data_IF_221918134916
#
_entry.id   IF_221918134916
#
_cell.length_a   1.000
_cell.length_b   1.000
_cell.length_c   1.000
_cell.angle_alpha   90.00
_cell.angle_beta   90.00
_cell.angle_gamma   90.00
#
_symmetry.space_group_name_H-M   'P 1'
#
loop_
_entity.id
_entity.type
_entity.pdbx_description
1 polymer ?
#
# COMPACT_ATOMS: atom_id res chain seq x y z
N UNK A 1 -0.15 7.65 11.34
CA UNK A 1 -1.67 8.69 10.37
C UNK A 1 -1.38 10.33 10.84
N UNK A 2 -2.19 10.56 11.99
CA UNK A 2 -2.15 12.06 12.22
C UNK A 2 -0.84 12.85 11.93
N UNK A 3 0.85 12.28 12.25
CA UNK A 3 1.79 12.83 11.95
C UNK A 3 1.91 12.80 10.27
N UNK A 4 1.69 12.16 9.84
CA UNK A 4 1.95 12.24 8.22
C UNK A 4 0.87 13.08 7.73
N UNK A 5 -0.11 13.56 8.10
CA UNK A 5 -0.83 14.68 7.52
C UNK A 5 -0.25 15.92 7.53
N UNK A 6 -0.08 16.35 9.65
CA UNK A 6 1.06 17.56 9.84
C UNK A 6 2.09 17.38 8.74
N UNK A 7 3.13 16.45 8.13
CA UNK A 7 3.96 16.53 7.60
C UNK A 7 3.66 16.91 5.92
N UNK A 8 2.38 17.00 6.02
CA UNK A 8 1.45 17.32 4.56
C UNK A 8 1.38 16.57 3.45
N UNK A 9 1.53 14.98 3.81
CA UNK A 9 1.00 14.14 3.11
C UNK A 9 -0.71 13.97 2.74
N UNK A 10 -0.70 13.64 1.48
CA UNK A 10 -2.28 14.00 0.75
C UNK A 10 -2.89 12.64 1.40
N UNK A 11 -2.57 12.02 1.64
CA UNK A 11 -2.95 10.45 1.63
C UNK A 11 -1.99 9.61 2.70
N UNK A 12 -3.11 8.90 3.26
CA UNK A 12 -2.98 7.70 4.49
C UNK A 12 -2.81 6.49 3.82
N UNK A 13 -1.93 5.30 3.80
CA UNK A 13 -2.44 3.96 3.68
C UNK A 13 -2.62 3.09 5.36
N UNK A 14 -3.14 2.66 4.26
CA UNK A 14 -3.37 0.95 5.59
C UNK A 14 -3.53 -0.56 5.56
N UNK A 15 -3.34 -1.75 6.00
CA UNK A 15 -4.05 -2.51 5.73
C UNK A 15 -4.68 -3.11 6.57
N UNK A 16 -6.18 -4.05 6.00
CA UNK A 16 -6.73 -4.57 6.69
C UNK A 16 -6.95 -6.06 7.44
N UNK A 17 -7.20 -6.27 8.72
CA UNK A 17 -7.24 -7.66 8.87
C UNK A 17 -9.19 -7.59 9.86
N UNK A 18 -9.25 -8.73 9.74
CA UNK A 18 -10.43 -9.50 10.55
C UNK A 18 -10.22 -9.80 12.14
N UNK A 19 -10.41 -9.19 12.91
CA UNK A 19 -10.31 -10.47 14.45
C UNK A 19 -11.52 -11.31 14.61
N UNK A 20 -10.92 -12.20 15.63
CA UNK A 20 -12.43 -13.64 15.71
C UNK A 20 -13.41 -13.08 15.82
N UNK A 21 -13.73 -12.05 16.86
CA UNK A 21 -14.56 -11.48 16.91
C UNK A 21 -15.71 -10.60 16.27
N UNK A 22 -15.15 -10.23 15.13
CA UNK A 22 -15.18 -9.42 13.74
C UNK A 22 -15.72 -8.48 13.68
N UNK A 23 -14.08 -7.43 14.67
CA UNK A 23 -13.78 -6.41 14.49
C UNK A 23 -12.66 -6.04 13.30
N UNK A 24 -12.79 -4.72 12.91
CA UNK A 24 -11.74 -4.71 11.82
C UNK A 24 -10.58 -3.63 12.43
N UNK A 25 -9.54 -3.98 12.45
CA UNK A 25 -8.17 -3.58 12.49
C UNK A 25 -7.50 -3.08 11.15
N UNK A 26 -6.75 -1.98 11.36
CA UNK A 26 -5.71 -0.87 10.93
C UNK A 26 -4.61 -1.95 11.10
N UNK A 27 -3.41 -3.23 10.55
CA UNK A 27 -2.50 -3.50 10.68
C UNK A 27 -1.82 -4.35 9.68
N UNK A 28 -0.50 -3.99 9.41
CA UNK A 28 0.61 -4.63 8.25
C UNK A 28 -0.02 -6.23 7.70
N UNK A 29 0.76 -6.72 9.22
CA UNK A 29 0.95 -8.11 9.23
C UNK A 29 -0.37 -9.03 9.50
N UNK A 30 -0.30 -10.25 9.30
CA UNK A 30 -1.62 -10.65 9.65
C UNK A 30 -0.99 -11.13 11.33
N UNK A 31 0.02 -10.95 11.58
CA UNK A 31 0.36 -11.65 13.13
C UNK A 31 0.19 -10.39 13.89
N UNK A 32 0.19 -10.66 15.30
CA UNK A 32 0.74 -9.51 16.41
C UNK A 32 2.03 -9.21 16.52
N UNK A 33 2.88 -10.28 15.95
CA UNK A 33 3.94 -10.54 17.00
C UNK A 33 5.16 -9.25 16.35
N UNK A 34 5.58 -9.02 15.05
CA UNK A 34 6.81 -8.04 15.11
C UNK A 34 6.34 -6.88 15.50
N UNK A 35 5.22 -6.02 15.61
CA UNK A 35 5.13 -4.47 16.00
C UNK A 35 3.89 -4.50 17.16
N UNK A 36 3.57 -5.65 17.60
CA UNK A 36 2.89 -4.93 19.08
C UNK A 36 3.40 -6.33 20.27
N UNK A 37 3.08 -5.36 21.32
CA UNK A 37 3.37 -6.34 22.37
C UNK A 37 2.52 -7.81 22.98
N UNK A 38 1.95 -8.12 21.71
CA UNK A 38 1.02 -9.17 21.77
C UNK A 38 1.46 -10.36 20.83
N UNK A 39 0.71 -11.69 20.65
CA UNK A 39 1.09 -13.07 19.78
C UNK A 39 0.18 -13.58 19.28
N UNK A 40 0.76 -14.18 18.32
CA UNK A 40 -0.43 -15.29 17.47
C UNK A 40 -0.63 -14.33 16.16
N UNK A 41 -1.89 -15.03 15.30
CA UNK A 41 -2.58 -14.35 14.46
C UNK A 41 -4.01 -13.49 14.74
N UNK A 42 -3.91 -12.56 13.80
CA UNK A 42 -5.35 -11.43 14.23
C UNK A 42 -6.53 -12.10 14.16
N UNK A 43 -6.24 -13.43 13.07
CA UNK A 43 -7.68 -14.01 12.96
C UNK A 43 -8.24 -15.19 14.00
N UNK A 44 -7.28 -15.14 15.01
CA UNK A 44 -7.36 -16.18 16.12
C UNK A 44 -7.51 -15.15 17.48
N UNK A 45 -7.58 -14.16 17.22
CA UNK A 45 -7.75 -13.29 18.45
C UNK A 45 -8.64 -12.36 18.86
N UNK A 46 -9.18 -12.01 19.72
CA UNK A 46 -10.87 -11.12 19.76
C UNK A 46 -10.47 -9.93 20.36
N UNK A 47 -10.80 -8.91 19.59
CA UNK A 47 -10.78 -7.25 19.44
C UNK A 47 -10.77 -7.28 21.34
N UNK A 48 -12.05 -7.53 21.68
CA UNK A 48 -12.66 -7.51 23.09
C UNK A 48 -11.89 -8.19 23.86
N UNK A 49 -10.78 -7.54 24.89
CA UNK A 49 -10.51 -8.38 26.07
C UNK A 49 -9.33 -8.75 25.81
N UNK A 50 -8.62 -8.40 24.02
CA UNK A 50 -7.06 -9.14 24.24
C UNK A 50 -6.65 -7.73 23.12
N UNK A 51 -6.70 -7.58 21.91
CA UNK A 51 -5.91 -6.66 20.93
C UNK A 51 -6.26 -5.25 21.68
N UNK A 52 -7.43 -4.98 22.15
CA UNK A 52 -8.23 -3.73 23.01
C UNK A 52 -6.88 -3.11 24.03
N UNK A 53 -6.37 -4.30 24.49
CA UNK A 53 -5.30 -4.12 25.71
C UNK A 53 -3.56 -3.73 25.19
N UNK A 54 -3.66 -4.19 23.61
CA UNK A 54 -1.98 -3.96 22.92
C UNK A 54 -1.79 -3.25 22.69
N UNK A 55 -0.29 -2.32 22.49
CA UNK A 55 0.97 -1.67 21.92
C UNK A 55 1.77 -1.77 21.26
N UNK A 56 2.18 -0.46 20.26
CA UNK A 56 3.23 -0.90 19.90
C UNK A 56 4.33 -1.10 19.98
N UNK A 57 5.35 -2.02 19.69
CA UNK A 57 7.04 -1.78 20.42
C UNK A 57 7.38 -0.68 20.00
N UNK A 58 7.57 -0.02 19.49
CA UNK A 58 7.82 1.05 18.92
C UNK A 58 7.38 2.02 19.71
N UNK A 59 8.28 3.29 20.35
CA UNK A 59 8.01 4.03 20.77
C UNK A 59 6.65 5.34 19.97
N UNK A 60 5.77 5.67 20.22
CA UNK A 60 5.13 6.45 21.90
C UNK A 60 4.32 5.04 22.17
N UNK A 61 4.46 3.34 22.25
CA UNK A 61 3.56 2.73 22.55
C UNK A 61 2.09 2.91 22.55
N UNK A 62 1.85 3.19 21.16
CA UNK A 62 -0.04 3.77 21.17
C UNK A 62 -0.96 2.14 20.60
N UNK A 63 -2.14 2.05 21.11
CA UNK A 63 -3.15 1.24 20.78
C UNK A 63 -3.06 0.41 19.40
N UNK A 64 -3.37 -0.41 18.99
CA UNK A 64 -3.82 -0.74 17.84
C UNK A 64 -4.81 -0.29 17.09
N UNK A 65 -4.82 0.74 16.03
CA UNK A 65 -6.18 1.23 15.41
C UNK A 65 -7.27 0.53 14.84
N UNK A 66 -8.49 0.37 15.03
CA UNK A 66 -9.27 -0.02 14.53
C UNK A 66 -9.90 0.95 13.30
N UNK A 67 -10.41 0.11 12.11
CA UNK A 67 -11.20 0.91 11.13
C UNK A 67 -12.08 1.87 11.45
N UNK A 68 -12.73 2.02 12.76
CA UNK A 68 -13.47 2.82 12.60
C UNK A 68 -12.76 3.94 13.20
N UNK A 69 -11.90 3.90 13.98
CA UNK A 69 -10.91 4.88 14.40
C UNK A 69 -10.70 5.73 13.23
N UNK A 70 -10.16 5.23 12.28
CA UNK A 70 -9.79 6.10 10.96
C UNK A 70 -10.85 6.94 10.35
N UNK A 71 -11.66 5.93 10.09
CA UNK A 71 -12.92 6.62 9.54
C UNK A 71 -13.66 7.84 10.49
N UNK A 72 -13.14 7.91 11.93
CA UNK A 72 -13.47 9.12 12.73
C UNK A 72 -13.02 9.97 12.54
N UNK A 73 -11.44 9.90 12.34
CA UNK A 73 -10.13 10.43 11.87
C UNK A 73 -10.60 11.39 10.60
N UNK A 74 -10.90 10.55 9.41
CA UNK A 74 -11.54 10.90 8.06
C UNK A 74 -12.18 11.86 8.39
N UNK A 75 -13.63 11.78 9.02
CA UNK A 75 -14.71 12.27 9.94
C UNK A 75 -14.73 14.05 10.42
N UNK A 76 -13.50 14.41 10.56
CA UNK A 76 -13.05 15.72 11.49
C UNK A 76 -13.22 16.43 10.08
N UNK A 77 -14.16 17.92 10.50
CA UNK A 77 -13.43 18.92 9.96
C UNK A 77 -12.59 19.50 9.54
N UNK A 78 -12.15 19.86 8.27
CA UNK A 78 -10.91 20.19 7.75
C UNK A 78 -9.99 19.10 6.95
N UNK A 79 -10.58 17.76 7.22
CA UNK A 79 -9.79 16.35 6.56
C UNK A 79 -10.36 15.90 5.09
N UNK A 80 -11.20 16.99 4.87
CA UNK A 80 -11.79 16.38 3.14
C UNK A 80 -11.31 15.84 2.21
N UNK A 81 -10.16 16.42 2.43
CA UNK A 81 -8.82 16.25 1.04
C UNK A 81 -8.10 14.94 1.24
N UNK A 82 -8.20 14.74 2.56
CA UNK A 82 -7.33 13.50 2.92
C UNK A 82 -7.89 12.56 2.62
N UNK A 83 -7.12 11.29 1.51
CA UNK A 83 -7.52 10.19 1.24
C UNK A 83 -6.82 9.10 1.86
N UNK A 84 -7.79 8.00 1.87
CA UNK A 84 -6.94 6.66 2.51
C UNK A 84 -6.86 5.35 1.52
N UNK A 85 -5.94 4.89 0.98
CA UNK A 85 -5.75 3.51 0.16
C UNK A 85 -6.24 2.39 1.54
N UNK A 86 -6.76 1.88 1.10
CA UNK A 86 -6.91 0.50 1.99
C UNK A 86 -6.61 -0.61 1.16
N UNK A 87 -5.69 -1.27 2.06
CA UNK A 87 -5.00 -2.42 1.48
C UNK A 87 -5.64 -3.90 1.63
N UNK A 88 -5.81 -4.41 0.96
CA UNK A 88 -7.26 -5.76 1.13
C UNK A 88 -6.76 -6.86 0.34
N UNK A 89 -5.18 -7.07 1.64
CA UNK A 89 -4.42 -8.49 1.10
C UNK A 89 -4.94 -10.24 0.58
N UNK A 90 -4.54 -10.61 -0.27
CA UNK A 90 -5.07 -11.94 -0.76
C UNK A 90 -5.46 -12.65 0.47
N UNK A 91 -4.77 -12.90 1.21
CA UNK A 91 -5.67 -13.74 2.73
C UNK A 91 -6.35 -13.43 3.12
N UNK A 92 -7.23 -12.51 3.37
CA UNK A 92 -8.49 -11.52 3.08
C UNK A 92 -10.02 -12.21 2.73
N UNK A 93 -11.02 -12.42 3.35
CA UNK A 93 -12.32 -13.27 2.47
C UNK A 93 -12.77 -11.81 1.69
N UNK A 94 -13.00 -12.25 0.53
CA UNK A 94 -14.27 -11.17 0.15
C UNK A 94 -15.15 -10.66 1.11
N UNK A 95 -15.64 -10.88 1.76
CA UNK A 95 -16.87 -10.95 3.19
C UNK A 95 -16.37 -9.36 3.54
N UNK A 96 -15.14 -9.11 3.78
CA UNK A 96 -14.58 -7.80 4.51
C UNK A 96 -14.91 -6.75 3.83
N UNK A 97 -15.72 -6.17 2.98
CA UNK A 97 -15.69 -5.56 2.21
C UNK A 97 -17.51 -5.53 2.75
N UNK A 98 -18.47 -6.38 2.96
CA UNK A 98 -19.34 -6.54 2.82
C UNK A 98 -19.53 -5.85 4.64
N UNK A 99 -18.55 -6.35 5.52
CA UNK A 99 -18.34 -5.87 6.64
C UNK A 99 -17.79 -4.40 7.16
N UNK A 100 -17.13 -3.65 6.19
CA UNK A 100 -16.75 -2.49 6.48
C UNK A 100 -17.86 -1.98 5.46
N UNK A 101 -18.93 -1.83 4.49
CA UNK A 101 -20.19 -0.87 4.39
C UNK A 101 -20.59 -1.26 5.45
N UNK A 102 -21.10 -2.35 6.66
CA UNK A 102 -21.76 -2.76 7.29
C UNK A 102 -21.46 -1.55 8.68
N UNK A 103 -20.40 -1.97 8.56
CA UNK A 103 -19.18 -0.68 9.72
C UNK A 103 -19.48 0.77 9.72
N UNK A 104 -19.54 0.97 8.02
CA UNK A 104 -19.78 2.61 7.71
C UNK A 104 -21.32 3.01 8.19
N UNK A 105 -21.82 2.01 7.70
CA UNK A 105 -23.61 2.27 7.71
C UNK A 105 -23.87 2.72 9.63
N UNK A 106 -23.78 1.63 10.17
CA UNK A 106 -23.83 1.84 11.75
C UNK A 106 -23.59 2.92 12.59
N UNK A 107 -21.80 3.14 11.94
CA UNK A 107 -21.28 4.18 12.79
C UNK A 107 -20.96 5.37 12.45
N UNK A 108 -21.44 5.59 10.79
CA UNK A 108 -21.79 6.83 10.17
C UNK A 108 -22.47 7.13 9.05
N UNK A 109 -24.21 7.02 9.96
CA UNK A 109 -24.78 6.67 9.16
C UNK A 109 -25.00 8.11 7.85
N UNK A 110 -25.34 7.78 6.61
CA UNK A 110 -25.40 8.97 5.32
C UNK A 110 -24.21 9.43 5.18
N UNK A 111 -22.79 9.11 5.56
CA UNK A 111 -21.95 9.74 5.08
C UNK A 111 -21.19 8.71 4.13
N UNK A 112 -21.14 10.08 3.17
CA UNK A 112 -20.22 9.45 2.10
C UNK A 112 -18.89 9.19 2.09
N UNK A 113 -17.88 7.90 2.11
CA UNK A 113 -16.35 8.18 1.85
C UNK A 113 -15.72 7.40 0.65
N UNK A 114 -16.70 7.21 -0.38
CA UNK A 114 -16.29 6.97 -1.80
C UNK A 114 -15.15 8.06 -2.65
N UNK A 115 -15.26 9.36 -2.23
CA UNK A 115 -14.00 10.25 -2.78
C UNK A 115 -12.75 10.45 -1.33
N UNK A 116 -12.93 9.41 -0.50
CA UNK A 116 -11.83 9.74 0.11
C UNK A 116 -11.44 8.79 0.51
N UNK A 117 -11.61 7.07 0.13
CA UNK A 117 -11.34 6.17 0.15
C UNK A 117 -11.14 5.50 -0.95
N UNK A 118 -9.49 4.45 -1.41
CA UNK A 118 -9.29 3.89 -2.31
C UNK A 118 -9.45 2.51 -1.98
N UNK A 119 -9.64 1.35 -2.61
CA UNK A 119 -9.82 0.12 -2.20
C UNK A 119 -8.24 -0.17 -3.12
N UNK A 120 -7.45 -1.00 -2.32
CA UNK A 120 -6.19 -1.17 -2.37
C UNK A 120 -6.39 -2.70 -3.13
N UNK A 121 -6.61 -3.22 -3.98
CA UNK A 121 -6.74 -4.83 -4.11
C UNK A 121 -5.79 -5.67 -4.88
N UNK A 122 -5.58 -6.22 -3.71
CA UNK A 122 -4.03 -7.45 -3.80
C UNK A 122 -4.05 -8.71 -5.03
N UNK A 123 -5.62 -9.02 -5.12
CA UNK A 123 -6.25 -9.90 -5.94
C UNK A 123 -7.35 -10.20 -6.24
N UNK A 124 -7.61 -10.39 -7.68
CA UNK A 124 -8.85 -10.05 -8.67
C UNK A 124 -10.16 -10.36 -7.96
N UNK A 125 -10.12 -11.76 -7.22
CA UNK A 125 -11.42 -12.05 -6.51
C UNK A 125 -12.15 -11.20 -5.59
N UNK A 126 -11.56 -10.17 -5.38
CA UNK A 126 -12.13 -8.60 -4.41
C UNK A 126 -13.11 -7.87 -5.17
N UNK A 127 -12.63 -8.14 -6.68
CA UNK A 127 -13.36 -7.53 -7.79
C UNK A 127 -14.77 -7.25 -7.93
N UNK A 128 -15.38 -8.77 -8.02
CA UNK A 128 -17.15 -8.70 -7.39
C UNK A 128 -17.59 -8.39 -6.53
N UNK A 129 -17.17 -8.18 -5.27
CA UNK A 129 -17.49 -8.07 -4.02
C UNK A 129 -17.48 -6.24 -3.71
N UNK A 130 -16.30 -5.43 -4.57
CA UNK A 130 -15.78 -4.57 -4.49
C UNK A 130 -17.50 -3.77 -5.47
N UNK A 131 -17.40 -4.24 -7.19
CA UNK A 131 -18.63 -4.02 -7.49
C UNK A 131 -19.84 -3.84 -6.83
N UNK A 132 -20.20 -5.05 -5.51
CA UNK A 132 -21.48 -5.20 -5.35
C UNK A 132 -21.75 -4.45 -4.51
N UNK A 133 -20.71 -4.43 -2.92
CA UNK A 133 -20.84 -3.56 -1.52
C UNK A 133 -20.27 -2.08 -2.17
N UNK A 134 -19.31 -1.72 -2.54
CA UNK A 134 -18.75 -0.38 -3.20
C UNK A 134 -18.76 -0.01 -4.51
N UNK A 135 -20.05 0.15 -5.24
CA UNK A 135 -20.15 0.52 -6.72
C UNK A 135 -19.10 2.22 -6.81
N UNK A 136 -19.38 2.99 -5.38
CA UNK A 136 -18.57 3.83 -6.16
C UNK A 136 -16.92 4.48 -5.36
N UNK A 137 -16.79 3.39 -4.90
CA UNK A 137 -15.39 3.85 -4.33
C UNK A 137 -14.43 3.41 -5.43
N UNK A 138 -13.65 4.38 -5.40
CA UNK A 138 -12.27 4.36 -6.36
C UNK A 138 -11.82 2.75 -6.02
N UNK A 139 -11.24 1.98 -6.83
CA UNK A 139 -10.32 1.40 -6.82
C UNK A 139 -9.15 0.96 -7.69
N UNK A 140 -7.74 0.47 -7.36
CA UNK A 140 -6.64 0.13 -7.84
C UNK A 140 -5.73 -1.52 -7.38
N UNK A 141 -4.97 -1.84 -8.26
CA UNK A 141 -4.73 -3.16 -8.29
C UNK A 141 -3.15 -2.88 -7.01
N UNK A 142 -3.52 -3.36 -6.12
CA UNK A 142 -1.73 -3.98 -5.77
C UNK A 142 -0.74 -4.43 -6.28
N UNK A 143 0.15 -4.92 -6.55
CA UNK A 143 1.33 -5.95 -6.75
C UNK A 143 2.59 -5.70 -7.08
N UNK A 144 3.04 -6.55 -7.47
CA UNK A 144 4.49 -6.84 -8.07
C UNK A 144 4.65 -7.23 -9.33
N UNK A 145 3.43 -7.82 -9.96
CA UNK A 145 3.33 -8.36 -11.16
C UNK A 145 2.71 -7.41 -12.73
N UNK A 146 3.23 -6.88 -13.27
CA UNK A 146 2.53 -6.00 -14.60
C UNK A 146 1.72 -6.86 -15.13
N UNK A 147 2.11 -8.07 -15.38
CA UNK A 147 1.05 -9.08 -16.48
C UNK A 147 -0.46 -9.13 -15.54
N UNK A 148 0.20 -9.69 -14.18
CA UNK A 148 -1.48 -9.70 -13.27
C UNK A 148 -2.08 -8.23 -13.22
N UNK A 149 -1.66 -6.89 -13.88
CA UNK A 149 -2.09 -5.98 -13.88
C UNK A 149 -2.99 -5.93 -14.69
N UNK A 150 -1.90 -6.19 -16.09
CA UNK A 150 -2.84 -5.92 -17.39
C UNK A 150 -3.92 -6.69 -17.80
N UNK A 151 -3.81 -8.27 -17.15
CA UNK A 151 -4.76 -9.36 -17.80
C UNK A 151 -5.83 -9.65 -16.43
N UNK A 152 -5.48 -9.11 -15.22
CA UNK A 152 -6.54 -9.23 -14.50
C UNK A 152 -7.25 -8.11 -13.49
N UNK A 153 -6.70 -6.79 -13.71
CA UNK A 153 -6.97 -5.66 -13.90
C UNK A 153 -6.94 -4.59 -14.57
N UNK A 154 -7.47 -5.18 -16.13
CA UNK A 154 -7.48 -3.65 -17.01
C UNK A 154 -7.88 -2.58 -16.65
N UNK A 155 -7.78 -1.61 -17.63
CA UNK A 155 -7.82 -0.18 -17.07
C UNK A 155 -9.90 -0.19 -17.16
N UNK A 156 -10.23 -1.00 -17.97
CA UNK A 156 -12.07 -0.87 -17.44
C UNK A 156 -12.48 -0.81 -16.11
N UNK A 157 -11.86 -1.78 -14.97
CA UNK A 157 -12.28 -3.06 -13.90
C UNK A 157 -11.17 -1.80 -12.70
N UNK A 158 -10.78 -1.25 -13.17
CA UNK A 158 -9.80 -0.13 -12.22
C UNK A 158 -9.71 1.25 -12.25
N UNK A 159 -9.74 1.80 -11.49
CA UNK A 159 -8.75 3.41 -11.47
C UNK A 159 -7.47 4.02 -11.52
N UNK A 160 -6.55 2.57 -11.35
CA UNK A 160 -5.27 3.31 -11.01
C UNK A 160 -4.29 1.89 -10.77
N UNK A 161 -3.19 2.09 -10.52
CA UNK A 161 -2.16 0.92 -10.25
C UNK A 161 -0.96 1.47 -8.68
N UNK A 162 -1.79 0.85 -7.76
CA UNK A 162 0.20 0.46 -7.22
C UNK A 162 1.30 -0.37 -6.97
N UNK A 163 2.09 -0.01 -7.86
CA UNK A 163 2.71 -1.20 -8.10
C UNK A 163 4.29 -0.57 -7.49
N UNK A 164 4.92 -1.91 -6.83
CA UNK A 164 6.06 -1.84 -6.21
C UNK A 164 7.31 -0.90 -7.24
N UNK A 165 8.33 0.27 -6.78
CA UNK A 165 8.92 0.76 -7.61
C UNK A 165 9.71 0.07 -8.14
N UNK A 166 10.51 -0.97 -7.50
CA UNK A 166 11.27 -1.41 -8.68
C UNK A 166 11.21 -2.47 -9.59
N UNK A 167 9.52 -2.44 -9.51
CA UNK A 167 8.81 -3.19 -10.80
C UNK A 167 8.81 -2.24 -11.70
N UNK A 168 8.01 -0.96 -11.11
CA UNK A 168 8.28 0.08 -12.29
C UNK A 168 9.38 0.57 -12.57
N UNK A 169 10.62 0.71 -12.39
CA UNK A 169 11.80 0.88 -12.63
C UNK A 169 12.67 0.41 -13.84
N UNK A 170 12.00 -0.68 -13.95
CA UNK A 170 12.55 -1.53 -14.82
C UNK A 170 12.27 -1.01 -16.50
N UNK A 171 12.56 -1.36 -17.24
CA UNK A 171 12.09 -0.52 -18.67
C UNK A 171 10.84 -1.46 -19.23
N UNK A 172 10.50 -2.47 -18.76
CA UNK A 172 9.09 -3.01 -18.32
C UNK A 172 7.80 -2.37 -17.97
N UNK A 173 8.53 -1.66 -16.65
CA UNK A 173 7.68 -0.68 -15.62
C UNK A 173 7.82 0.81 -16.58
N UNK A 174 8.65 0.92 -16.81
CA UNK A 174 8.50 2.33 -17.52
C UNK A 174 7.52 2.20 -18.66
N UNK A 175 7.73 1.46 -19.21
CA UNK A 175 6.69 1.31 -20.35
C UNK A 175 4.74 0.92 -20.03
N UNK A 176 4.75 0.29 -18.97
CA UNK A 176 3.34 -0.10 -18.73
C UNK A 176 3.10 1.98 -17.97
N UNK A 177 4.06 2.18 -17.06
CA UNK A 177 3.50 3.62 -16.62
C UNK A 177 3.09 4.31 -17.66
N UNK A 178 3.36 4.45 -19.37
CA UNK A 178 2.93 5.06 -20.27
C UNK A 178 1.80 4.62 -20.79
N UNK A 179 1.90 3.50 -20.65
CA UNK A 179 0.87 2.95 -21.24
C UNK A 179 -0.48 3.51 -20.36
N UNK A 180 -0.30 3.27 -18.82
CA UNK A 180 -1.59 3.45 -18.33
C UNK A 180 -1.80 5.15 -18.12
N UNK A 181 -0.49 5.96 -18.33
CA UNK A 181 -0.89 7.50 -18.39
C UNK A 181 -1.83 7.65 -19.54
N UNK A 182 -1.13 6.96 -21.08
CA UNK A 182 -2.31 7.07 -21.81
C UNK A 182 -3.60 6.82 -21.66
N UNK A 183 -4.03 5.22 -20.82
CA UNK A 183 -5.11 4.87 -20.65
C UNK A 183 -5.36 5.92 -19.46
N UNK A 184 -5.14 7.12 -18.92
CA UNK A 184 -5.97 8.36 -17.89
C UNK A 184 -5.77 7.53 -16.51
N UNK A 185 -5.44 6.26 -16.47
CA UNK A 185 -5.03 5.65 -15.34
C UNK A 185 -3.40 6.30 -14.15
N UNK A 186 -3.83 6.59 -12.97
CA UNK A 186 -2.67 7.28 -12.02
C UNK A 186 -1.71 6.27 -11.91
N UNK A 187 -0.81 5.97 -11.90
CA UNK A 187 0.55 5.00 -11.00
C UNK A 187 1.19 5.55 -9.81
N UNK A 188 0.76 4.69 -8.94
CA UNK A 188 0.98 4.97 -7.51
C UNK A 188 2.70 3.93 -7.31
N UNK A 189 3.65 4.54 -7.00
CA UNK A 189 4.87 3.64 -6.33
C UNK A 189 5.16 3.37 -5.10
N UNK A 190 5.45 2.49 -4.58
CA UNK A 190 5.76 1.79 -3.08
C UNK A 190 6.75 0.87 -2.74
N UNK A 191 7.27 0.55 -1.69
CA UNK A 191 7.43 1.57 -0.79
C UNK A 191 8.08 2.45 -0.95
N UNK A 192 8.57 3.83 -1.22
CA UNK A 192 10.06 4.52 -1.43
C UNK A 192 10.44 5.83 -0.30
N UNK A 193 11.52 5.39 -0.06
CA UNK A 193 11.91 5.69 1.28
C UNK A 193 13.20 6.45 0.82
N UNK A 194 13.88 6.22 -0.58
CA UNK A 194 15.14 6.81 -0.48
C UNK A 194 14.98 8.10 -1.14
N UNK A 195 15.62 9.63 -1.11
CA UNK A 195 15.71 10.35 -1.94
C UNK A 195 15.92 10.32 -3.32
N UNK A 196 16.62 9.62 -3.82
CA UNK A 196 17.05 8.98 -4.71
C UNK A 196 15.93 8.32 -5.64
N UNK A 197 15.41 7.58 -4.80
CA UNK A 197 14.22 6.75 -5.63
C UNK A 197 12.96 7.63 -5.45
N UNK A 198 12.40 8.76 -4.84
CA UNK A 198 11.53 9.65 -5.21
C UNK A 198 11.84 10.13 -5.83
N UNK A 199 12.73 10.81 -6.30
CA UNK A 199 13.43 11.59 -7.57
C UNK A 199 13.43 11.08 -8.99
N UNK A 200 13.94 9.68 -8.65
CA UNK A 200 13.47 8.51 -9.95
C UNK A 200 12.18 8.46 -10.14
N UNK A 201 11.01 8.33 -9.50
CA UNK A 201 9.48 8.30 -9.32
C UNK A 201 8.98 9.68 -10.41
N UNK A 202 9.12 10.59 -9.72
CA UNK A 202 8.72 12.48 -10.25
C UNK A 202 9.81 11.94 -12.04
N UNK A 203 10.88 11.61 -12.12
CA UNK A 203 11.08 11.83 -13.53
C UNK A 203 10.24 10.61 -14.39
N UNK A 204 9.82 9.72 -13.89
CA UNK A 204 8.93 8.42 -14.42
C UNK A 204 7.85 9.15 -14.88
N UNK A 205 7.33 9.98 -14.05
CA UNK A 205 5.79 10.35 -14.15
C UNK A 205 5.26 9.61 -13.05
N UNK A 206 5.58 9.22 -12.31
CA UNK A 206 4.28 8.85 -11.46
C UNK A 206 3.61 9.67 -10.70
N UNK A 207 2.32 9.75 -11.03
CA UNK A 207 1.08 9.96 -10.11
C UNK A 207 1.39 10.40 -8.53
N UNK A 208 1.89 9.11 -8.00
CA UNK A 208 1.71 9.16 -6.33
C UNK A 208 3.07 8.34 -5.90
N UNK A 209 3.17 8.87 -4.54
CA UNK A 209 4.58 7.71 -4.03
C UNK A 209 4.27 7.52 -2.31
N UNK A 210 4.05 6.17 -2.08
CA UNK A 210 3.87 5.91 -0.85
C UNK A 210 5.30 5.67 -0.03
N UNK A 211 5.29 6.23 1.32
CA UNK A 211 6.29 6.46 2.15
C UNK A 211 6.10 6.06 3.78
N UNK A 212 7.12 5.56 4.15
CA UNK A 212 7.21 5.49 5.63
C UNK A 212 7.62 6.92 5.99
N UNK A 213 8.54 8.09 4.94
CA UNK A 213 9.45 9.10 5.10
C UNK A 213 8.90 9.98 4.67
N UNK A 214 7.75 10.63 5.06
CA UNK A 214 6.71 11.77 4.55
C UNK A 214 7.87 13.16 4.32
N UNK A 215 9.10 13.51 5.63
CA UNK A 215 9.27 14.48 5.28
C UNK A 215 10.44 14.73 4.43
N UNK A 216 11.05 13.51 4.21
CA UNK A 216 11.49 13.20 3.32
C UNK A 216 11.31 13.48 2.01
N UNK A 217 10.69 12.59 1.86
CA UNK A 217 9.85 13.03 0.63
C UNK A 217 9.09 14.36 0.00
N UNK A 218 8.45 15.33 1.28
CA UNK A 218 7.77 16.26 1.12
C UNK A 218 9.41 17.17 0.62
N UNK A 219 10.58 17.60 1.27
CA UNK A 219 11.48 17.71 0.61
C UNK A 219 12.10 17.35 -0.66
N UNK A 220 11.90 16.67 -1.13
CA UNK A 220 12.09 16.28 -2.74
C UNK A 220 11.52 16.66 -3.54
N UNK A 221 9.95 17.12 -2.79
CA UNK A 221 8.82 17.27 -3.99
C UNK A 221 8.79 19.04 -4.24
N UNK A 222 9.18 19.42 -2.88
CA UNK A 222 9.13 21.16 -2.70
C UNK A 222 10.51 21.44 -3.55
N UNK A 223 11.81 21.10 -3.38
CA UNK A 223 12.84 21.05 -4.64
C UNK A 223 12.36 20.93 -5.87
N UNK A 224 11.94 19.79 -6.25
CA UNK A 224 11.57 19.98 -7.58
C UNK A 224 10.29 20.69 -7.89
N UNK A 225 9.41 21.13 -7.12
CA UNK A 225 8.73 22.51 -7.64
C UNK A 225 9.59 23.97 -7.71
N UNK A 226 10.56 23.92 -7.13
CA UNK A 226 11.04 24.85 -7.07
C UNK A 226 12.63 25.21 -8.15
N UNK A 227 13.05 24.14 -8.60
CA UNK A 227 14.10 23.66 -9.61
C UNK A 227 13.83 23.32 -10.77
N UNK A 228 12.06 23.10 -10.80
CA UNK A 228 11.73 22.11 -11.98
C UNK A 228 12.60 21.27 -12.49
N UNK A 229 12.65 20.08 -13.90
CA UNK A 229 12.91 19.24 -14.05
C UNK A 229 14.94 19.35 -14.41
N UNK A 230 15.17 20.43 -14.75
CA UNK A 230 16.40 20.90 -15.56
C UNK A 230 17.25 21.26 -14.37
N UNK A 231 16.63 21.77 -13.54
CA UNK A 231 17.46 22.38 -12.40
C UNK A 231 17.70 20.61 -11.46
N UNK A 232 17.06 20.27 -11.29
CA UNK A 232 17.15 18.75 -10.75
C UNK A 232 18.02 17.81 -11.48
N UNK A 233 17.65 17.69 -12.60
CA UNK A 233 19.09 17.46 -13.14
C UNK A 233 21.01 18.24 -13.29
N UNK A 234 20.39 19.16 -12.88
CA UNK A 234 21.76 19.91 -13.11
C UNK A 234 22.32 19.77 -11.52
N UNK A 235 21.59 19.37 -10.60
CA UNK A 235 22.09 20.09 -9.53
C UNK A 235 22.38 18.31 -9.09
N UNK A 236 21.78 17.28 -9.30
CA UNK A 236 22.40 15.74 -9.08
C UNK A 236 23.18 15.15 -9.99
N UNK A 237 23.27 15.85 -11.22
CA UNK A 237 24.13 15.20 -12.58
C UNK A 237 25.45 14.44 -11.72
N UNK A 238 26.07 14.91 -11.07
CA UNK A 238 27.02 14.00 -10.10
C UNK A 238 26.80 12.28 -9.61
N UNK A 239 25.16 12.50 -9.20
CA UNK A 239 25.16 11.52 -8.62
C UNK A 239 24.44 10.27 -9.86
N UNK A 240 24.06 10.69 -10.49
CA UNK A 240 23.63 10.25 -11.53
C UNK A 240 24.39 8.72 -12.53
N UNK A 241 25.85 9.17 -12.36
CA UNK A 241 27.05 7.89 -12.55
C UNK A 241 27.04 6.85 -11.43
N UNK A 242 26.45 7.38 -9.97
CA UNK A 242 26.58 6.27 -9.07
C UNK A 242 24.97 5.68 -9.31
N UNK A 243 24.28 6.20 -9.47
CA UNK A 243 22.38 5.75 -9.47
C UNK A 243 22.65 4.44 -10.67
N UNK A 244 23.37 4.70 -11.96
CA UNK A 244 23.62 3.76 -12.75
C UNK A 244 24.43 2.27 -12.46
N UNK A 245 25.52 2.32 -11.84
CA UNK A 245 26.05 1.57 -10.76
C UNK A 245 25.49 0.81 -9.69
N UNK A 246 24.72 1.79 -9.04
CA UNK A 246 23.47 1.16 -7.86
C UNK A 246 22.76 0.59 -8.72
N UNK A 247 21.91 0.96 -9.42
CA UNK A 247 20.70 0.20 -10.40
C UNK A 247 20.93 -1.21 -10.86
N UNK A 248 22.58 -1.13 -11.34
CA UNK A 248 22.62 -2.58 -11.71
C UNK A 248 23.34 -3.38 -11.03
N UNK A 249 23.48 -3.21 -10.01
CA UNK A 249 23.64 -3.89 -8.70
C UNK A 249 22.23 -4.57 -8.30
N UNK A 250 21.54 -3.10 -7.95
CA UNK A 250 20.44 -3.78 -7.37
C UNK A 250 19.46 -4.29 -8.04
N UNK A 251 19.66 -4.35 -9.19
CA UNK A 251 18.69 -4.81 -10.66
C UNK A 251 19.64 -6.27 -10.53
N UNK A 252 20.59 -6.55 -10.32
CA UNK A 252 21.48 -8.14 -10.78
C UNK A 252 20.94 -9.08 -9.35
N UNK A 253 21.34 -8.49 -8.14
CA UNK A 253 21.31 -9.30 -6.80
C UNK A 253 19.88 -9.16 -6.63
N UNK A 254 18.80 -8.45 -6.76
CA UNK A 254 17.25 -8.21 -6.72
C UNK A 254 16.74 -9.49 -8.11
N UNK A 255 17.79 -9.57 -9.37
CA UNK A 255 16.95 -10.52 -9.98
C UNK A 255 17.30 -11.82 -9.68
N UNK A 256 18.25 -12.02 -9.15
CA UNK A 256 18.66 -13.28 -8.09
C UNK A 256 17.71 -13.37 -6.89
N UNK A 257 17.23 -12.40 -5.90
CA UNK A 257 15.77 -12.82 -4.88
C UNK A 257 14.47 -12.64 -5.68
N UNK A 258 14.60 -12.35 -6.87
CA UNK A 258 13.26 -12.03 -7.77
C UNK A 258 12.79 -13.73 -8.55
N UNK A 259 14.00 -14.18 -8.89
CA UNK A 259 13.88 -15.63 -9.68
C UNK A 259 13.37 -16.52 -8.48
N UNK A 260 14.31 -16.27 -7.15
CA UNK A 260 13.72 -17.11 -5.94
C UNK A 260 12.53 -16.78 -5.59
N UNK A 261 11.86 -15.91 -5.65
CA UNK A 261 10.40 -15.22 -5.08
C UNK A 261 9.61 -15.71 -6.49
N UNK A 262 9.71 -15.87 -7.58
CA UNK A 262 8.52 -16.19 -8.63
C UNK A 262 9.17 -17.89 -8.69
N UNK A 263 10.03 -18.31 -8.77
CA UNK A 263 9.67 -19.60 -8.16
C UNK A 263 9.03 -20.38 -7.10
N UNK A 264 8.80 -19.52 -6.11
CA UNK A 264 7.79 -19.79 -5.29
C UNK A 264 6.38 -19.14 -5.28
N UNK A 265 6.08 -17.88 -6.15
CA UNK A 265 4.50 -17.91 -6.52
C UNK A 265 4.12 -18.21 -7.54
N UNK A 266 5.19 -19.08 -8.45
CA UNK A 266 4.70 -19.67 -9.14
C UNK A 266 3.92 -21.31 -9.53
N UNK A 267 5.08 -21.77 -8.29
CA UNK A 267 4.34 -22.86 -7.41
C UNK A 267 3.37 -22.83 -6.69
N UNK A 268 3.10 -21.44 -6.17
CA UNK A 268 1.68 -21.31 -5.74
C UNK A 268 0.48 -21.10 -6.28
N UNK A 269 0.61 -20.32 -7.53
CA UNK A 269 -0.61 -20.42 -8.34
C UNK A 269 -0.71 -21.25 -9.28
N UNK A 270 0.44 -22.35 -9.57
CA UNK A 270 -0.06 -23.76 -10.18
C UNK A 270 -0.66 -24.69 -9.30
N UNK A 271 -0.75 -24.49 -8.01
CA UNK A 271 -1.87 -25.27 -6.97
C UNK A 271 -2.87 -24.75 -6.54
N UNK A 272 -3.65 -24.20 -8.11
CA UNK A 272 -5.19 -23.40 -7.34
C UNK A 272 -5.67 -24.86 -7.41
N UNK A 273 -5.53 -25.53 -6.51
CA UNK A 273 -7.22 -26.56 -6.49
C UNK A 273 -6.03 -27.31 -5.45
N UNK A 274 -6.43 -26.91 -3.78
CA UNK A 274 -6.45 -28.18 -2.92
C UNK A 274 -6.40 -27.20 -1.84
N UNK A 275 -7.46 -27.55 -0.40
CA UNK A 275 -6.97 -27.04 0.53
C UNK A 275 -5.32 -27.29 1.31
N UNK A 276 -5.10 -26.83 2.05
CA UNK A 276 -4.06 -27.26 3.15
C UNK A 276 -3.67 -25.90 3.76
N UNK A 277 -3.78 -25.70 5.08
CA UNK A 277 -3.18 -25.48 6.44
C UNK A 277 -2.25 -26.22 6.50
N UNK A 278 -1.22 -24.60 5.78
CA UNK A 278 0.17 -24.96 6.28
C UNK A 278 0.90 -23.71 7.11
N UNK A 279 0.72 -23.83 8.10
CA UNK A 279 1.52 -22.76 9.36
C UNK A 279 3.06 -22.88 8.55
N UNK A 280 3.84 -22.06 8.18
CA UNK A 280 5.27 -21.54 7.60
C UNK A 280 5.75 -20.15 8.46
N UNK A 281 6.23 -20.10 9.55
CA UNK A 281 6.65 -18.71 10.53
C UNK A 281 8.03 -19.10 9.47
N UNK A 282 8.46 -17.90 8.64
CA UNK A 282 9.51 -17.66 8.00
C UNK A 282 9.82 -16.01 7.96
N UNK A 283 10.99 -15.71 8.98
CA UNK A 283 11.45 -14.65 9.93
C UNK A 283 12.14 -14.27 8.66
N UNK A 284 11.89 -13.08 7.50
CA UNK A 284 12.44 -12.67 6.29
C UNK A 284 12.40 -11.51 7.14
N UNK A 285 13.86 -11.03 7.74
CA UNK A 285 14.33 -9.81 8.02
C UNK A 285 14.92 -8.59 7.42
N UNK A 286 14.14 -8.76 6.52
CA UNK A 286 13.72 -6.83 6.01
C UNK A 286 13.27 -5.66 6.64
N UNK A 287 13.99 -4.82 7.17
CA UNK A 287 13.90 -3.67 8.04
C UNK A 287 12.74 -3.23 7.42
N UNK A 288 11.32 -3.57 7.26
CA UNK A 288 10.28 -2.85 7.13
C UNK A 288 8.94 -2.14 8.09
N UNK A 289 9.78 -1.46 8.62
CA UNK A 289 9.12 -0.56 9.83
C UNK A 289 7.67 -0.48 9.59
N UNK A 290 6.88 -0.79 10.57
CA UNK A 290 5.46 -0.36 10.35
C UNK A 290 4.98 0.91 9.40
N UNK A 291 5.07 -0.11 7.94
CA UNK A 291 4.09 0.89 7.02
C UNK A 291 2.49 0.99 7.36
N UNK A 292 2.33 2.26 8.24
CA UNK A 292 1.11 2.73 8.15
C UNK A 292 1.52 3.92 6.80
N UNK A 293 1.63 3.82 5.59
CA UNK A 293 2.21 4.52 4.65
C UNK A 293 1.62 5.53 4.67
N UNK A 294 1.99 6.32 4.07
CA UNK A 294 1.72 8.17 3.71
C UNK A 294 1.94 8.32 2.04
N UNK A 295 0.67 9.06 1.74
CA UNK A 295 0.51 9.16 0.12
C UNK A 295 1.11 10.69 -0.09
N UNK A 296 2.06 10.64 -0.76
CA UNK A 296 2.47 12.21 -1.69
C UNK A 296 2.16 12.47 -3.17
N UNK A 297 1.45 13.15 -2.98
CA UNK A 297 1.23 13.46 -5.03
C UNK A 297 2.41 14.29 -5.87
#
# INVERSE_FOLDING_TARGET
>A
MAQAVKDGANGLEGDLHLTADGEIIVMHDPSLNRTTNGSGLIKNRPWHGYIDGLTSKKEPHVGVPRCIDVLAFLAQDGNEKIWWNIDIKMNNSPSILAKFVQLIEKHFPGRDFSTQIVLGLWHPKFLPAADKYLPTFSRINIGFSLDIAREHFPPSKVDGYSINFMVLATPAGRQFIKEMQVAGKPVLAWTVNDTAEARECVKMGIDYVLTDRTKVLGNVLHEYETLGHEGMEQKYAAEVFNTWSRWYRYTFWRSLIWLFLTMRFNSTTRHMDMDLDLDLDLDLDMDMSLAQGAIAK
#
